data_IF_735925817547
#
_entry.id   IF_735925817547
#
_cell.length_a   1.000
_cell.length_b   1.000
_cell.length_c   1.000
_cell.angle_alpha   90.00
_cell.angle_beta   90.00
_cell.angle_gamma   90.00
#
_symmetry.space_group_name_H-M   'P 1'
#
loop_
_entity.id
_entity.type
_entity.pdbx_description
1 polymer ?
#
# COMPACT_ATOMS: atom_id res chain seq x y z
N UNK A 1 10.98 36.52 37.59
CA UNK A 1 12.10 36.49 36.89
C UNK A 1 11.63 35.65 35.61
N UNK A 2 12.03 36.36 34.35
CA UNK A 2 11.38 36.95 33.28
C UNK A 2 11.43 35.34 32.41
N UNK A 3 10.07 35.27 32.50
CA UNK A 3 9.32 34.07 31.41
C UNK A 3 9.37 35.39 30.17
N UNK A 4 10.35 35.11 28.79
CA UNK A 4 9.64 35.17 27.69
C UNK A 4 11.16 35.78 27.01
N UNK A 5 11.54 35.04 26.58
CA UNK A 5 12.75 34.90 25.08
C UNK A 5 12.47 33.45 24.30
N UNK A 6 11.72 33.36 23.90
CA UNK A 6 11.48 32.24 22.84
C UNK A 6 9.98 33.15 21.66
N UNK A 7 10.81 34.27 21.44
CA UNK A 7 10.45 34.94 20.47
C UNK A 7 10.30 34.68 19.08
N UNK A 8 8.55 34.11 19.14
CA UNK A 8 7.69 34.92 18.00
C UNK A 8 9.18 35.02 16.43
N UNK A 9 9.70 34.05 15.51
CA UNK A 9 9.23 33.95 14.45
C UNK A 9 9.16 32.96 13.63
N UNK A 10 7.67 32.80 13.08
CA UNK A 10 6.85 32.17 12.50
C UNK A 10 5.83 32.89 12.10
N UNK A 11 5.64 34.39 11.67
CA UNK A 11 4.65 34.85 11.12
C UNK A 11 4.62 35.21 9.21
N UNK A 12 3.78 33.90 8.75
CA UNK A 12 2.99 34.54 7.47
C UNK A 12 2.01 33.62 7.63
N UNK A 13 1.54 32.51 8.06
CA UNK A 13 0.41 31.61 8.25
C UNK A 13 0.27 30.87 9.41
N UNK A 14 -0.06 31.72 10.61
CA UNK A 14 -1.03 31.39 12.08
C UNK A 14 -0.46 29.76 12.30
N UNK A 15 -1.47 29.39 13.34
CA UNK A 15 -1.32 27.77 14.02
C UNK A 15 -1.17 26.73 12.60
N UNK A 16 -1.79 27.36 11.46
CA UNK A 16 -2.01 26.16 10.13
C UNK A 16 -0.32 26.22 9.75
N UNK A 17 0.16 26.86 9.67
CA UNK A 17 1.63 26.63 9.21
C UNK A 17 2.56 25.59 9.82
N UNK A 18 2.47 25.21 11.07
CA UNK A 18 3.54 24.07 11.59
C UNK A 18 2.37 22.82 11.79
N UNK A 19 1.28 23.13 11.36
CA UNK A 19 0.24 22.09 11.44
C UNK A 19 0.54 21.62 9.63
N UNK A 20 0.52 22.03 9.11
CA UNK A 20 0.41 21.21 7.64
C UNK A 20 1.77 20.83 7.29
N UNK A 21 2.98 21.33 8.21
CA UNK A 21 3.83 20.83 7.87
C UNK A 21 4.56 19.48 8.77
N UNK A 22 3.83 19.20 10.07
CA UNK A 22 4.03 18.14 10.57
C UNK A 22 3.04 17.46 9.98
N UNK A 23 1.49 17.60 9.50
CA UNK A 23 1.36 16.65 8.21
C UNK A 23 2.00 16.04 7.49
N UNK A 24 2.54 16.97 6.61
CA UNK A 24 2.90 16.23 5.57
C UNK A 24 4.29 15.50 5.25
N UNK A 25 5.22 15.88 6.70
CA UNK A 25 6.31 14.96 7.39
C UNK A 25 5.90 13.62 7.90
N UNK A 26 4.65 14.05 8.46
CA UNK A 26 4.21 11.98 9.01
C UNK A 26 3.84 11.82 7.89
N UNK A 27 2.93 12.13 6.69
CA UNK A 27 2.35 11.30 5.95
C UNK A 27 3.74 10.84 5.06
N UNK A 28 4.71 11.47 4.49
CA UNK A 28 5.64 10.93 3.75
C UNK A 28 6.63 10.08 4.70
N UNK A 29 6.77 9.91 6.29
CA UNK A 29 7.32 8.71 6.84
C UNK A 29 6.56 7.78 7.34
N UNK A 30 5.42 8.18 7.02
CA UNK A 30 4.26 6.59 7.44
C UNK A 30 4.05 6.04 6.05
N UNK A 31 4.52 7.05 4.50
CA UNK A 31 4.71 6.11 3.22
C UNK A 31 5.81 5.70 3.29
N UNK A 32 7.05 6.03 3.78
CA UNK A 32 8.61 5.77 3.47
C UNK A 32 8.81 4.23 4.46
N UNK A 33 8.16 4.09 5.61
CA UNK A 33 7.92 3.02 6.63
C UNK A 33 6.83 1.85 6.26
N UNK A 34 6.09 2.64 5.73
CA UNK A 34 4.95 1.44 5.08
C UNK A 34 5.11 1.00 3.64
N UNK A 35 5.89 1.70 2.83
CA UNK A 35 6.54 0.55 1.82
C UNK A 35 8.04 0.05 2.10
N UNK A 36 8.64 0.41 3.26
CA UNK A 36 9.91 -0.28 3.50
C UNK A 36 9.04 -1.77 3.80
N UNK A 37 8.39 -1.86 4.35
CA UNK A 37 7.24 -2.78 5.43
C UNK A 37 6.98 -3.94 4.10
N UNK A 38 6.32 -3.05 3.11
CA UNK A 38 5.62 -3.89 2.25
C UNK A 38 6.85 -4.49 1.46
N UNK A 39 7.75 -3.79 1.21
CA UNK A 39 9.04 -4.32 0.53
C UNK A 39 9.72 -5.44 1.00
N UNK A 40 10.02 -5.85 2.37
CA UNK A 40 10.44 -6.33 3.23
C UNK A 40 9.51 -7.79 3.51
N UNK A 41 8.40 -7.39 3.38
CA UNK A 41 7.66 -8.64 3.73
C UNK A 41 7.11 -9.13 2.52
N UNK A 42 7.27 -8.71 1.05
CA UNK A 42 7.25 -9.30 -0.02
C UNK A 42 9.00 -10.23 -0.10
N UNK A 43 9.84 -9.36 -0.01
CA UNK A 43 11.44 -10.29 -0.12
C UNK A 43 11.53 -11.64 1.03
N UNK A 44 10.49 -11.55 1.85
CA UNK A 44 10.89 -12.95 2.92
C UNK A 44 10.11 -13.69 2.28
N UNK A 45 8.71 -13.65 1.74
CA UNK A 45 7.34 -14.37 1.24
C UNK A 45 7.30 -14.83 -0.16
N UNK A 46 8.62 -14.34 -1.14
CA UNK A 46 8.32 -14.24 -1.96
C UNK A 46 8.47 -15.70 -2.87
N UNK A 47 9.12 -16.57 -2.10
CA UNK A 47 9.17 -18.19 -2.37
C UNK A 47 7.38 -18.66 -2.30
N UNK A 48 7.02 -18.06 -1.37
CA UNK A 48 5.78 -18.87 -0.66
C UNK A 48 4.56 -18.20 -2.19
N UNK A 49 4.76 -16.84 -2.07
CA UNK A 49 3.92 -16.05 -3.43
C UNK A 49 4.11 -16.82 -4.98
N UNK A 50 5.56 -16.90 -5.13
CA UNK A 50 5.59 -17.41 -6.46
C UNK A 50 5.45 -19.36 -6.85
N UNK A 51 4.74 -19.87 -5.66
CA UNK A 51 4.85 -21.20 -5.33
C UNK A 51 2.98 -21.33 -5.29
N UNK A 52 2.43 -20.51 -4.83
CA UNK A 52 0.56 -19.62 -4.87
C UNK A 52 0.85 -19.54 -6.21
N UNK A 53 1.55 -18.76 -6.56
CA UNK A 53 0.82 -18.21 -8.39
C UNK A 53 1.27 -19.27 -9.43
N UNK A 54 2.49 -20.11 -9.57
CA UNK A 54 2.85 -21.60 -10.26
C UNK A 54 1.50 -22.43 -9.80
N UNK A 55 1.02 -22.84 -8.94
CA UNK A 55 0.04 -23.66 -8.71
C UNK A 55 -0.99 -22.73 -8.73
N UNK A 56 -1.66 -21.66 -9.13
CA UNK A 56 -3.08 -21.11 -9.44
C UNK A 56 -3.08 -21.29 -11.31
N UNK A 57 -1.89 -21.01 -11.43
CA UNK A 57 -1.76 -21.18 -13.35
C UNK A 57 -1.82 -22.46 -13.48
N UNK A 58 -1.18 -23.36 -12.43
CA UNK A 58 -1.07 -24.95 -13.47
C UNK A 58 -3.07 -25.63 -12.79
N UNK A 59 -3.55 -24.98 -11.83
CA UNK A 59 -5.18 -25.26 -11.78
C UNK A 59 -5.93 -24.59 -13.05
N UNK A 60 -5.87 -23.46 -13.26
CA UNK A 60 -6.31 -22.82 -14.37
C UNK A 60 -6.06 -23.90 -15.51
N UNK A 61 -5.00 -24.24 -16.21
CA UNK A 61 -4.86 -24.71 -17.31
C UNK A 61 -5.12 -25.80 -17.48
N UNK A 62 -5.21 -26.91 -16.09
CA UNK A 62 -5.97 -28.11 -15.72
C UNK A 62 -7.81 -28.19 -16.43
N UNK A 63 -8.22 -26.82 -16.00
CA UNK A 63 -9.38 -26.58 -15.94
C UNK A 63 -9.79 -26.35 -17.04
N UNK A 64 -9.00 -25.72 -18.17
CA UNK A 64 -9.09 -25.34 -19.58
C UNK A 64 -9.24 -26.51 -20.34
N UNK A 65 -8.44 -27.39 -19.73
CA UNK A 65 -8.43 -29.35 -20.52
C UNK A 65 -9.37 -29.62 -20.27
N UNK A 66 -9.84 -29.74 -19.13
CA UNK A 66 -11.34 -30.56 -18.61
C UNK A 66 -12.31 -29.74 -19.20
N UNK A 67 -12.23 -28.00 -19.80
CA UNK A 67 -13.27 -27.69 -20.42
C UNK A 67 -13.56 -28.48 -21.75
N UNK A 68 -12.26 -28.34 -22.37
CA UNK A 68 -11.92 -29.07 -23.97
C UNK A 68 -12.57 -30.11 -24.14
N UNK A 69 -12.39 -30.75 -23.27
CA UNK A 69 -12.63 -32.31 -23.50
C UNK A 69 -14.26 -32.62 -22.86
N UNK A 70 -14.47 -31.43 -22.17
CA UNK A 70 -15.69 -31.75 -22.48
C UNK A 70 -16.29 -32.99 -21.03
N UNK A 71 -15.08 -32.80 -20.20
CA UNK A 71 -15.51 -33.32 -18.63
C UNK A 71 -15.77 -32.64 -17.56
N UNK A 72 -17.09 -32.51 -17.44
CA UNK A 72 -17.49 -31.87 -15.87
C UNK A 72 -17.16 -32.28 -14.67
N UNK A 73 -16.87 -33.70 -14.84
CA UNK A 73 -16.14 -33.75 -13.29
C UNK A 73 -14.79 -33.84 -12.98
N UNK A 74 -14.51 -33.88 -13.78
CA UNK A 74 -12.56 -33.11 -13.85
C UNK A 74 -12.70 -31.73 -13.87
N UNK A 75 -13.30 -31.01 -14.87
CA UNK A 75 -13.35 -29.97 -14.48
C UNK A 75 -14.12 -29.41 -13.15
N UNK A 76 -15.02 -29.44 -12.46
CA UNK A 76 -15.80 -28.86 -10.75
C UNK A 76 -14.44 -29.24 -9.88
N UNK A 77 -13.85 -30.21 -10.16
CA UNK A 77 -13.10 -31.02 -9.16
C UNK A 77 -11.58 -30.06 -9.09
N UNK A 78 -10.84 -29.87 -10.37
CA UNK A 78 -9.68 -28.87 -10.74
C UNK A 78 -10.12 -27.25 -10.11
N UNK A 79 -11.32 -26.99 -10.52
CA UNK A 79 -11.89 -25.35 -10.48
C UNK A 79 -11.98 -24.86 -8.99
N UNK A 80 -12.34 -26.27 -8.39
CA UNK A 80 -12.59 -25.85 -6.47
C UNK A 80 -11.31 -25.58 -6.03
N UNK A 81 -10.42 -26.41 -6.53
CA UNK A 81 -8.61 -26.25 -5.80
C UNK A 81 -7.92 -25.41 -6.35
N UNK A 82 -8.76 -24.94 -7.53
CA UNK A 82 -8.52 -23.65 -8.19
C UNK A 82 -8.41 -22.28 -7.25
N UNK A 83 -9.51 -22.56 -6.82
CA UNK A 83 -10.58 -21.24 -6.59
C UNK A 83 -9.59 -21.13 -4.40
N UNK A 84 -9.49 -22.35 -4.39
CA UNK A 84 -8.87 -22.46 -2.75
C UNK A 84 -7.33 -21.50 -3.07
N UNK A 85 -6.85 -21.76 -3.92
CA UNK A 85 -5.26 -21.42 -4.25
C UNK A 85 -5.41 -19.78 -4.68
N UNK A 86 -6.70 -19.83 -4.98
CA UNK A 86 -6.73 -18.29 -5.76
C UNK A 86 -7.17 -17.07 -4.37
N UNK A 87 -7.85 -17.66 -3.56
CA UNK A 87 -8.41 -17.72 -1.99
C UNK A 87 -7.06 -17.25 -1.82
N UNK A 88 -6.14 -18.09 -1.18
CA UNK A 88 -4.57 -18.00 -0.74
C UNK A 88 -4.27 -17.03 -1.06
N UNK A 89 -3.92 -17.02 -2.00
CA UNK A 89 -3.13 -15.51 -3.25
C UNK A 89 -3.64 -14.23 -2.86
N UNK A 90 -5.08 -14.46 -2.50
CA UNK A 90 -5.94 -13.05 -2.79
C UNK A 90 -5.65 -12.62 -1.68
N UNK A 91 -5.77 -13.32 -0.16
CA UNK A 91 -5.57 -12.98 0.92
C UNK A 91 -4.35 -12.53 1.17
N UNK A 92 -3.44 -13.51 1.11
CA UNK A 92 -2.25 -12.86 0.91
C UNK A 92 -1.87 -11.86 0.85
N UNK A 93 -2.07 -11.11 -0.84
CA UNK A 93 -1.67 -10.00 -1.24
C UNK A 93 -2.40 -8.78 -0.10
N UNK A 94 -3.91 -9.21 -0.35
CA UNK A 94 -4.75 -8.02 1.18
C UNK A 94 -3.73 -7.70 2.24
N UNK A 95 -3.25 -9.22 2.87
CA UNK A 95 -2.38 -8.83 4.53
C UNK A 95 -1.53 -8.08 4.09
N UNK A 96 -0.53 -8.48 3.07
CA UNK A 96 0.88 -7.60 2.81
C UNK A 96 0.21 -5.95 2.46
N UNK A 97 -0.75 -5.93 1.79
CA UNK A 97 -1.18 -4.45 1.80
C UNK A 97 -1.49 -4.02 3.23
N UNK A 98 -2.51 -4.47 3.70
CA UNK A 98 -3.14 -3.82 5.65
C UNK A 98 -1.35 -3.91 6.13
N UNK A 99 -1.10 -4.86 6.01
CA UNK A 99 0.34 -4.48 6.66
C UNK A 99 1.50 -3.53 6.78
N UNK A 100 1.55 -2.46 5.26
CA UNK A 100 1.79 -1.90 5.00
C UNK A 100 1.47 -0.33 5.97
N UNK A 101 0.15 -0.45 6.21
CA UNK A 101 -0.96 0.70 6.89
C UNK A 101 -0.41 1.11 8.55
N UNK A 102 0.19 0.22 9.32
CA UNK A 102 0.85 -0.02 10.46
C UNK A 102 0.85 1.56 11.07
N UNK A 103 2.35 2.44 10.14
CA UNK A 103 2.96 3.52 10.73
C UNK A 103 1.71 4.81 10.61
N UNK A 104 0.78 4.85 9.38
CA UNK A 104 -0.37 5.43 10.04
C UNK A 104 -1.28 5.92 10.73
N UNK A 105 -0.96 4.61 11.79
CA UNK A 105 -2.28 4.69 13.00
C UNK A 105 -1.21 5.73 14.14
N UNK A 106 0.58 5.01 13.98
CA UNK A 106 1.25 6.21 15.00
C UNK A 106 0.98 7.67 14.39
N UNK A 107 1.55 7.62 13.19
CA UNK A 107 0.99 8.76 12.73
C UNK A 107 -0.18 9.98 12.92
N UNK A 108 -1.41 9.20 13.05
CA UNK A 108 -2.57 10.00 13.89
C UNK A 108 -2.84 9.93 15.31
N UNK A 109 -2.23 8.88 15.94
CA UNK A 109 -1.81 9.12 17.35
C UNK A 109 -1.22 10.40 17.82
N UNK A 110 -0.09 10.63 17.22
CA UNK A 110 0.88 12.05 17.09
C UNK A 110 -0.04 13.46 16.76
N UNK A 111 -0.83 13.36 15.50
CA UNK A 111 -1.58 14.51 15.33
C UNK A 111 -2.53 14.53 16.28
N UNK A 112 -3.41 13.88 16.59
CA UNK A 112 -4.43 13.75 17.98
C UNK A 112 -4.11 14.43 18.98
N UNK A 113 -2.71 13.88 19.29
CA UNK A 113 -2.25 14.55 21.04
C UNK A 113 -1.82 16.15 20.92
N UNK A 114 -2.06 16.86 19.69
CA UNK A 114 -1.07 18.01 19.05
C UNK A 114 -2.39 18.86 18.51
N UNK A 115 -3.47 18.33 17.98
CA UNK A 115 -4.39 19.35 16.59
C UNK A 115 -5.44 18.15 16.61
N UNK A 116 -6.40 17.72 17.79
CA UNK A 116 -7.57 16.90 17.94
C UNK A 116 -8.69 18.52 17.81
N UNK A 117 -8.27 19.75 18.35
CA UNK A 117 -8.97 20.64 18.72
C UNK A 117 -9.24 21.62 17.13
N UNK A 118 -7.88 21.21 16.39
CA UNK A 118 -7.89 22.30 15.13
C UNK A 118 -8.56 21.71 13.86
N UNK A 119 -9.45 22.59 13.61
CA UNK A 119 -10.12 22.54 12.32
C UNK A 119 -9.70 23.12 11.38
N UNK A 120 -9.32 23.04 10.21
CA UNK A 120 -8.96 23.62 8.90
C UNK A 120 -9.48 23.68 8.49
N UNK A 121 -10.20 25.49 8.06
CA UNK A 121 -11.66 25.97 7.52
C UNK A 121 -11.39 25.96 6.11
N UNK A 122 -12.55 24.93 5.38
CA UNK A 122 -12.65 24.79 4.04
C UNK A 122 -13.09 26.17 3.22
N UNK A 123 -12.13 26.83 2.35
CA UNK A 123 -12.87 27.84 1.95
C UNK A 123 -14.20 27.71 1.38
N UNK A 124 -15.46 28.50 1.54
CA UNK A 124 -16.21 28.72 1.09
C UNK A 124 -17.67 27.85 1.89
N UNK A 125 -17.17 27.42 2.68
CA UNK A 125 -18.01 26.52 3.92
C UNK A 125 -17.61 26.42 5.45
N UNK A 126 -18.70 26.67 6.41
CA UNK A 126 -19.14 26.49 7.42
C UNK A 126 -17.88 25.40 8.25
N UNK A 127 -17.51 24.12 7.10
CA UNK A 127 -17.15 23.07 7.35
C UNK A 127 -15.75 23.00 8.07
N UNK A 128 -15.29 22.41 8.94
CA UNK A 128 -13.61 22.44 9.48
C UNK A 128 -13.63 20.54 8.97
N UNK A 129 -11.87 20.70 8.36
CA UNK A 129 -11.36 19.86 8.24
C UNK A 129 -10.63 19.33 9.16
N UNK A 130 -10.86 18.30 9.90
CA UNK A 130 -9.95 17.34 10.54
C UNK A 130 -8.73 16.80 10.54
N UNK A 131 -8.02 16.51 11.53
CA UNK A 131 -6.86 16.42 11.45
C UNK A 131 -6.32 15.18 10.68
N UNK A 132 -7.40 14.43 10.51
CA UNK A 132 -7.70 12.75 10.20
C UNK A 132 -8.32 12.77 8.81
N UNK A 133 -8.58 13.47 8.16
CA UNK A 133 -9.28 14.04 6.78
C UNK A 133 -7.67 14.52 5.65
N UNK A 134 -7.17 15.34 6.85
CA UNK A 134 -6.60 16.16 6.36
C UNK A 134 -4.86 15.22 5.98
N UNK A 135 -4.78 14.83 6.77
CA UNK A 135 -3.64 13.38 6.94
C UNK A 135 -4.04 12.59 6.50
N UNK A 136 -5.41 12.00 5.71
CA UNK A 136 -5.58 11.04 4.84
C UNK A 136 -5.18 11.67 3.49
N UNK A 137 -5.51 12.59 2.98
CA UNK A 137 -5.18 13.53 1.84
C UNK A 137 -4.15 13.50 1.31
N UNK A 138 -3.28 14.35 2.49
CA UNK A 138 -1.64 14.53 2.36
C UNK A 138 -1.10 12.61 2.42
N UNK A 139 -1.42 11.59 3.14
CA UNK A 139 -0.92 10.65 2.49
C UNK A 139 -0.99 9.64 1.59
N UNK A 140 -2.07 9.94 0.90
CA UNK A 140 -2.50 9.68 -0.62
C UNK A 140 -1.64 10.01 -1.38
N UNK A 141 -1.49 10.91 -1.02
CA UNK A 141 -0.83 12.11 -2.35
C UNK A 141 0.72 11.97 -1.71
N UNK A 142 1.02 11.67 -1.25
CA UNK A 142 2.48 11.19 -0.61
C UNK A 142 2.54 9.92 -0.83
N UNK A 143 1.58 8.61 -1.23
CA UNK A 143 1.60 7.40 -1.32
C UNK A 143 2.01 7.66 -3.04
N UNK A 144 1.14 8.95 -3.88
CA UNK A 144 1.90 8.50 -5.44
C UNK A 144 2.61 9.10 -5.62
N UNK A 145 3.17 9.80 -4.84
CA UNK A 145 4.29 10.80 -4.90
C UNK A 145 5.73 9.99 -4.66
N UNK A 146 5.70 9.46 -3.83
CA UNK A 146 6.76 7.98 -3.88
C UNK A 146 6.72 6.94 -4.39
N UNK A 147 5.62 6.33 -5.07
CA UNK A 147 5.57 5.19 -6.31
C UNK A 147 6.32 5.63 -6.96
N UNK A 148 6.05 7.43 -7.85
CA UNK A 148 6.84 7.80 -9.25
C UNK A 148 8.18 7.69 -8.66
N UNK A 149 8.46 8.08 -7.19
CA UNK A 149 10.29 8.68 -7.31
C UNK A 149 10.94 6.69 -6.72
N UNK A 150 9.94 6.07 -5.94
CA UNK A 150 10.77 4.76 -5.48
C UNK A 150 11.44 4.00 -6.73
N UNK A 151 10.42 4.01 -7.87
CA UNK A 151 11.07 3.54 -9.21
C UNK A 151 12.40 4.19 -9.43
N UNK A 152 13.16 5.54 -9.08
CA UNK A 152 14.76 5.96 -9.72
C UNK A 152 15.55 5.48 -7.89
N UNK A 153 15.20 4.76 -6.74
CA UNK A 153 15.62 4.07 -5.86
C UNK A 153 16.09 2.77 -5.64
N UNK A 154 17.53 2.58 -5.54
CA UNK A 154 18.33 1.41 -6.07
C UNK A 154 17.39 0.18 -5.07
N UNK A 155 16.83 0.40 -4.16
CA UNK A 155 16.69 -0.70 -2.88
C UNK A 155 15.32 -0.75 -3.62
N UNK A 156 14.12 0.00 -3.78
CA UNK A 156 12.61 -0.22 -4.24
C UNK A 156 12.56 -0.98 -6.02
N UNK A 157 13.73 -0.38 -6.48
CA UNK A 157 14.15 -0.99 -7.47
C UNK A 157 14.56 -2.65 -7.72
N UNK A 158 14.99 -3.03 -7.15
CA UNK A 158 15.15 -4.36 -6.67
C UNK A 158 14.16 -5.03 -6.84
N UNK A 159 12.99 -4.70 -5.60
CA UNK A 159 11.85 -5.32 -5.31
C UNK A 159 10.90 -5.06 -6.16
N UNK A 160 11.16 -4.17 -7.06
CA UNK A 160 10.08 -4.07 -7.85
C UNK A 160 10.55 -4.93 -9.37
N UNK A 161 11.75 -4.36 -9.74
CA UNK A 161 12.29 -5.52 -10.71
C UNK A 161 11.54 -7.37 -10.46
N UNK A 162 11.51 -7.43 -8.73
CA UNK A 162 11.51 -8.70 -8.53
C UNK A 162 10.15 -9.26 -8.86
N UNK A 163 9.33 -8.21 -8.70
CA UNK A 163 7.24 -8.02 -8.91
C UNK A 163 7.15 -8.37 -10.45
N UNK A 164 7.66 -6.96 -11.32
CA UNK A 164 7.57 -7.05 -12.49
C UNK A 164 8.20 -8.35 -13.17
N UNK A 165 9.48 -8.76 -12.90
CA UNK A 165 10.20 -10.14 -13.79
C UNK A 165 8.49 -11.70 -12.83
N UNK A 166 8.51 -11.17 -11.75
CA UNK A 166 7.46 -12.57 -11.36
C UNK A 166 6.40 -12.60 -12.11
N UNK A 167 5.49 -11.13 -12.47
CA UNK A 167 4.57 -10.85 -13.29
C UNK A 167 4.96 -11.18 -14.85
N UNK A 168 5.75 -11.02 -14.98
CA UNK A 168 6.23 -11.31 -16.22
C UNK A 168 6.83 -12.95 -16.94
N UNK A 169 6.84 -13.40 -16.20
CA UNK A 169 7.01 -15.09 -15.81
C UNK A 169 5.77 -15.50 -16.01
N UNK A 170 4.70 -14.76 -15.02
CA UNK A 170 3.09 -15.12 -14.92
C UNK A 170 2.62 -15.24 -16.20
N UNK A 171 2.40 -13.94 -17.18
CA UNK A 171 2.18 -13.69 -18.76
C UNK A 171 3.10 -14.23 -20.04
N UNK A 172 4.39 -15.03 -19.63
CA UNK A 172 5.07 -15.34 -20.64
C UNK A 172 4.35 -17.13 -20.54
N UNK A 173 4.20 -18.09 -19.22
CA UNK A 173 3.68 -19.17 -19.35
C UNK A 173 2.35 -19.14 -19.75
N UNK A 174 1.53 -17.94 -19.53
CA UNK A 174 -0.07 -18.05 -20.05
C UNK A 174 -0.02 -17.76 -21.65
N UNK A 175 0.77 -17.00 -22.20
CA UNK A 175 1.01 -16.81 -23.41
C UNK A 175 1.51 -18.04 -24.42
N UNK A 176 2.64 -18.84 -23.64
CA UNK A 176 3.34 -19.61 -24.68
C UNK A 176 2.34 -20.77 -24.64
N UNK A 177 1.69 -20.84 -23.82
CA UNK A 177 0.95 -22.22 -24.06
C UNK A 177 -0.87 -22.05 -24.31
N UNK A 178 -1.09 -20.89 -25.27
CA UNK A 178 -2.32 -20.52 -25.74
C UNK A 178 -1.65 -20.55 -27.35
#
# INVERSE_FOLDING_TARGET
MFTGVFDRTASFLGPYGPYLLEVLVLAAAATFVGELTLALAYRINRRHLQHLNRELIRFQQLSDEAERLGDEAAYRSVNKEGNDVWGRLFFFKIALSAAALWPLFFALSRLQSRYADLDLPVPGTSLGLNYVVVFLLAYVAARIAFAKISRKLPFFRNVLRMVDADAAYSETDARTQR
#
